data_IF_612793111590
#
_entry.id   IF_612793111590
#
_cell.length_a   1.000
_cell.length_b   1.000
_cell.length_c   1.000
_cell.angle_alpha   90.00
_cell.angle_beta   90.00
_cell.angle_gamma   90.00
#
_symmetry.space_group_name_H-M   'P 1'
#
loop_
_entity.id
_entity.type
_entity.pdbx_description
1 polymer ?
#
# COMPACT_ATOMS: atom_id res chain seq x y z
N UNK A 1 43.21 -42.75 43.61
CA UNK A 1 43.96 -41.60 43.95
C UNK A 1 42.77 -40.62 43.14
N UNK A 2 42.79 -39.17 44.00
CA UNK A 2 42.37 -37.63 43.19
C UNK A 2 40.97 -38.09 42.12
N UNK A 3 40.24 -36.98 42.67
CA UNK A 3 39.14 -36.30 42.22
C UNK A 3 40.13 -35.29 41.69
N UNK A 4 39.20 -34.25 40.32
CA UNK A 4 38.20 -32.84 40.54
C UNK A 4 37.98 -32.85 39.15
N UNK A 5 36.22 -32.84 38.65
CA UNK A 5 35.89 -31.83 38.27
C UNK A 5 36.49 -30.42 37.53
N UNK A 6 36.02 -30.02 36.43
CA UNK A 6 35.38 -28.46 36.23
C UNK A 6 35.31 -28.58 34.86
N UNK A 7 33.86 -28.92 34.68
CA UNK A 7 33.18 -27.34 34.14
C UNK A 7 33.23 -26.61 32.86
N UNK A 8 33.08 -26.82 32.02
CA UNK A 8 32.52 -25.69 31.09
C UNK A 8 31.61 -26.54 29.76
N UNK A 9 30.45 -26.36 30.17
CA UNK A 9 29.04 -26.19 29.75
C UNK A 9 29.14 -24.90 28.80
N UNK A 10 29.88 -24.92 27.60
CA UNK A 10 29.65 -24.07 26.74
C UNK A 10 28.10 -23.95 26.06
N UNK A 11 27.50 -22.80 27.08
CA UNK A 11 26.24 -22.27 26.63
C UNK A 11 26.68 -21.39 25.73
N UNK A 12 26.60 -21.67 24.56
CA UNK A 12 26.34 -20.89 23.04
C UNK A 12 24.95 -19.71 23.58
N UNK A 13 25.33 -18.64 24.41
CA UNK A 13 24.30 -17.65 24.66
C UNK A 13 24.67 -17.18 22.94
N UNK A 14 23.76 -17.97 21.99
CA UNK A 14 23.43 -17.02 20.88
C UNK A 14 21.98 -16.03 21.08
N UNK A 15 22.94 -14.70 21.69
CA UNK A 15 22.42 -13.64 21.50
C UNK A 15 21.50 -13.88 20.47
N UNK A 16 20.29 -14.15 20.20
CA UNK A 16 19.21 -14.17 18.79
C UNK A 16 18.41 -12.61 18.90
N UNK A 17 19.55 -12.14 18.83
CA UNK A 17 18.90 -10.14 17.96
C UNK A 17 18.90 -10.92 16.45
N UNK A 18 17.78 -11.38 16.43
CA UNK A 18 17.24 -11.73 15.15
C UNK A 18 15.64 -11.21 14.73
N UNK A 19 15.38 -9.87 14.51
CA UNK A 19 14.33 -8.68 14.36
C UNK A 19 13.07 -9.59 13.93
N UNK A 20 12.72 -9.30 15.05
CA UNK A 20 10.64 -9.40 14.94
C UNK A 20 10.84 -8.30 13.65
N UNK A 21 9.91 -9.13 12.68
CA UNK A 21 9.36 -8.78 11.25
C UNK A 21 8.55 -7.50 12.13
N UNK A 22 8.97 -5.56 11.78
CA UNK A 22 8.64 -4.60 11.95
C UNK A 22 7.48 -4.98 11.07
N UNK A 23 6.37 -5.22 11.91
CA UNK A 23 4.91 -4.69 12.06
C UNK A 23 4.68 -3.52 11.64
N UNK A 24 4.96 -3.48 10.50
CA UNK A 24 4.71 -1.13 10.23
C UNK A 24 2.73 -1.96 9.77
N UNK A 25 2.20 -1.87 10.99
CA UNK A 25 0.91 -1.80 11.01
C UNK A 25 0.60 -0.26 11.17
N UNK A 26 0.29 0.27 10.40
CA UNK A 26 -0.41 1.83 10.24
C UNK A 26 -1.07 2.12 12.30
N UNK A 27 -0.21 2.81 12.69
CA UNK A 27 0.07 3.19 13.87
C UNK A 27 -0.86 4.12 14.69
N UNK A 28 -1.62 4.85 13.79
CA UNK A 28 -2.19 6.08 14.14
C UNK A 28 -3.21 6.36 12.91
N UNK A 29 -4.84 6.56 13.77
CA UNK A 29 -5.83 7.38 13.28
C UNK A 29 -6.15 9.04 13.50
N UNK A 30 -6.57 9.15 12.72
CA UNK A 30 -6.86 10.99 12.99
C UNK A 30 -6.46 11.84 14.47
N UNK A 31 -5.52 12.48 14.28
CA UNK A 31 -5.11 13.19 15.12
C UNK A 31 -3.66 12.34 15.87
N UNK A 32 -3.48 11.48 15.62
CA UNK A 32 -2.62 10.49 16.19
C UNK A 32 -1.18 10.62 15.61
N UNK A 33 0.08 10.29 16.59
CA UNK A 33 1.38 10.60 15.84
C UNK A 33 1.91 10.25 14.35
N UNK A 34 2.88 10.58 14.23
CA UNK A 34 3.07 10.05 13.15
C UNK A 34 4.52 10.66 12.61
N UNK A 35 5.31 10.07 12.37
CA UNK A 35 7.08 10.10 11.75
C UNK A 35 7.22 10.23 10.18
N UNK A 36 6.51 9.08 9.69
CA UNK A 36 6.30 8.80 8.19
C UNK A 36 5.00 8.88 7.87
N UNK A 37 4.49 8.80 6.49
CA UNK A 37 3.57 8.90 6.31
C UNK A 37 2.76 7.20 5.98
N UNK A 38 4.04 6.48 6.04
CA UNK A 38 3.34 5.28 6.49
C UNK A 38 2.77 4.78 7.96
N UNK A 39 2.55 5.55 8.93
CA UNK A 39 2.48 5.66 10.27
C UNK A 39 0.96 5.80 10.35
N UNK A 40 0.51 6.46 9.33
CA UNK A 40 -1.06 6.70 8.96
C UNK A 40 -1.81 6.11 8.49
N UNK A 41 -3.08 5.50 9.09
CA UNK A 41 -4.25 4.31 8.82
C UNK A 41 -4.78 4.77 7.28
N UNK A 42 -4.77 3.82 6.43
CA UNK A 42 -5.98 4.53 5.47
C UNK A 42 -5.29 5.44 4.23
N UNK A 43 -6.19 6.79 4.25
CA UNK A 43 -6.21 7.57 3.45
C UNK A 43 -5.25 8.70 4.38
N UNK A 44 -5.64 8.77 5.21
CA UNK A 44 -4.55 9.83 6.49
C UNK A 44 -3.39 9.97 5.52
N UNK A 45 -2.80 11.07 5.93
CA UNK A 45 -1.55 11.88 5.35
C UNK A 45 -0.74 12.47 6.54
N UNK A 46 0.59 11.93 6.88
CA UNK A 46 0.96 12.96 8.07
C UNK A 46 1.34 14.32 7.65
N UNK A 47 0.70 15.14 8.63
CA UNK A 47 1.52 16.41 8.55
C UNK A 47 1.75 17.09 10.04
N UNK A 48 2.56 17.72 10.01
CA UNK A 48 3.12 18.07 11.34
C UNK A 48 3.23 17.21 12.45
N UNK A 49 3.92 16.26 12.14
CA UNK A 49 3.67 15.01 13.19
C UNK A 49 2.25 14.43 13.70
N UNK A 50 0.97 14.54 13.02
CA UNK A 50 -0.42 13.95 13.03
C UNK A 50 -0.81 13.43 11.85
N UNK A 51 -1.36 12.58 12.08
CA UNK A 51 -2.38 12.23 10.80
C UNK A 51 -3.43 12.41 10.53
N UNK A 52 -3.62 13.23 9.32
CA UNK A 52 -4.83 13.97 9.22
C UNK A 52 -4.99 13.75 7.88
N UNK A 53 -5.90 14.39 7.37
CA UNK A 53 -7.22 14.64 6.20
C UNK A 53 -6.44 14.93 5.19
N UNK A 54 -5.81 14.44 3.93
CA UNK A 54 -5.41 14.75 2.55
C UNK A 54 -6.19 16.13 1.88
N UNK A 55 -5.88 17.54 2.17
CA UNK A 55 -6.40 18.70 1.63
C UNK A 55 -6.58 18.58 0.26
N UNK A 56 -5.12 17.58 -0.54
CA UNK A 56 -5.20 17.55 -2.16
C UNK A 56 -6.09 16.86 -2.42
N UNK A 57 -6.41 15.66 -1.82
CA UNK A 57 -7.60 15.21 -2.33
C UNK A 57 -8.82 15.16 -1.93
N UNK A 58 -8.80 16.24 -1.00
CA UNK A 58 -10.41 16.32 -0.34
C UNK A 58 -11.01 15.02 0.70
N UNK A 59 -10.01 14.53 1.57
CA UNK A 59 -10.70 13.68 2.44
C UNK A 59 -10.90 14.29 3.65
N UNK A 60 -12.66 13.91 3.82
CA UNK A 60 -12.90 14.43 5.54
C UNK A 60 -13.27 13.31 6.31
N UNK A 61 -12.21 12.17 6.76
CA UNK A 61 -12.11 11.56 7.76
C UNK A 61 -11.99 11.85 9.26
N UNK A 62 -10.94 12.30 9.50
CA UNK A 62 -10.45 13.22 10.27
C UNK A 62 -11.62 14.17 10.83
N UNK A 63 -12.16 15.15 9.91
CA UNK A 63 -13.18 16.59 9.85
C UNK A 63 -14.56 15.91 10.50
N UNK A 64 -15.28 14.59 10.20
CA UNK A 64 -16.45 14.22 10.46
C UNK A 64 -16.56 13.44 11.63
N UNK A 65 -15.01 13.39 12.97
CA UNK A 65 -15.36 12.97 14.32
C UNK A 65 -15.50 11.51 14.59
N UNK A 66 -14.80 10.64 13.70
CA UNK A 66 -15.28 9.63 14.10
C UNK A 66 -13.60 8.71 14.73
N UNK A 67 -14.05 8.61 15.72
CA UNK A 67 -13.08 7.19 16.49
C UNK A 67 -13.82 5.96 16.13
N UNK A 68 -14.67 6.17 14.64
CA UNK A 68 -14.99 4.60 14.53
C UNK A 68 -14.82 4.90 12.77
N UNK A 69 -13.96 3.84 11.74
CA UNK A 69 -14.29 4.30 10.91
C UNK A 69 -15.44 5.02 9.97
N UNK A 70 -15.34 6.22 9.62
CA UNK A 70 -16.68 6.61 9.05
C UNK A 70 -16.65 5.53 7.18
N UNK A 71 -18.08 5.79 7.17
CA UNK A 71 -18.60 5.17 6.25
C UNK A 71 -18.42 6.52 5.26
N UNK A 72 -17.97 6.51 4.19
CA UNK A 72 -17.53 7.35 3.14
C UNK A 72 -19.24 7.98 2.65
N UNK A 73 -18.72 9.37 2.11
CA UNK A 73 -20.12 10.27 1.43
C UNK A 73 -20.76 10.03 0.21
N UNK A 74 -21.98 9.74 0.97
CA UNK A 74 -22.94 8.77 -0.96
C UNK A 74 -22.78 9.40 -1.87
N UNK A 75 -21.61 9.62 -2.20
CA UNK A 75 -21.41 9.69 -3.91
C UNK A 75 -20.65 7.98 -4.28
N UNK A 76 -21.83 7.25 -4.71
CA UNK A 76 -20.60 6.27 -5.76
C UNK A 76 -19.57 6.41 -6.32
N UNK A 77 -18.44 5.96 -6.53
CA UNK A 77 -17.37 6.21 -7.70
C UNK A 77 -17.88 6.06 -8.56
N UNK A 78 -18.36 7.06 -9.48
CA UNK A 78 -18.80 7.03 -10.73
C UNK A 78 -17.75 6.63 -11.99
N UNK A 79 -18.08 6.58 -13.30
CA UNK A 79 -17.45 6.64 -14.25
C UNK A 79 -17.34 7.96 -14.78
N UNK A 80 -16.41 8.49 -15.18
CA UNK A 80 -16.01 9.65 -15.74
C UNK A 80 -16.16 9.99 -17.14
N UNK A 81 -16.77 9.12 -18.21
CA UNK A 81 -16.66 8.34 -19.45
C UNK A 81 -16.23 6.99 -20.14
N UNK A 82 -16.61 6.99 -21.18
CA UNK A 82 -15.61 5.97 -21.90
C UNK A 82 -14.50 6.68 -22.65
N UNK A 83 -13.48 5.25 -22.62
CA UNK A 83 -12.00 5.51 -23.18
C UNK A 83 -12.14 4.62 -24.87
N UNK A 84 -11.98 5.00 -25.50
CA UNK A 84 -11.85 4.15 -26.97
C UNK A 84 -10.55 3.17 -26.99
N UNK A 85 -9.95 2.10 -26.23
CA UNK A 85 -9.01 1.55 -26.77
C UNK A 85 -9.42 0.19 -27.46
N UNK A 86 -7.86 0.20 -28.29
CA UNK A 86 -8.30 -0.77 -29.38
C UNK A 86 -9.46 -0.81 -30.15
N UNK A 87 -10.01 0.17 -30.45
CA UNK A 87 -11.59 0.13 -30.91
C UNK A 87 -12.53 -0.34 -30.27
N UNK A 88 -12.35 -0.37 -28.78
CA UNK A 88 -13.34 -0.90 -28.00
C UNK A 88 -13.66 -0.17 -27.02
N UNK A 89 -15.48 0.33 -26.97
CA UNK A 89 -15.40 1.36 -25.88
C UNK A 89 -14.98 0.61 -24.04
N UNK A 90 -14.38 1.62 -23.03
CA UNK A 90 -14.57 0.97 -21.98
C UNK A 90 -14.78 2.19 -20.82
N UNK A 91 -15.34 2.11 -20.13
CA UNK A 91 -15.75 3.20 -18.63
C UNK A 91 -14.14 3.59 -18.48
N UNK A 92 -13.69 4.57 -17.99
CA UNK A 92 -12.85 5.40 -17.34
C UNK A 92 -13.35 5.77 -15.78
N UNK A 93 -12.60 5.66 -14.94
CA UNK A 93 -12.81 6.52 -13.52
C UNK A 93 -11.81 7.15 -13.07
N UNK A 94 -11.97 8.73 -12.82
CA UNK A 94 -11.07 8.94 -12.06
C UNK A 94 -10.91 8.86 -10.32
N UNK A 95 -11.89 7.55 -10.31
CA UNK A 95 -12.26 8.04 -8.58
C UNK A 95 -12.13 6.02 -8.45
N UNK A 96 -11.86 5.74 -7.38
CA UNK A 96 -11.79 3.96 -6.76
C UNK A 96 -12.83 4.29 -5.93
N UNK A 97 -13.41 2.75 -5.49
CA UNK A 97 -13.62 2.78 -4.08
C UNK A 97 -13.23 3.69 -2.70
N UNK A 98 -13.81 3.91 -1.49
CA UNK A 98 -13.01 4.25 -0.55
C UNK A 98 -12.33 3.17 -0.02
N UNK A 99 -10.81 3.69 0.62
CA UNK A 99 -9.92 3.45 0.80
C UNK A 99 -10.48 3.18 2.66
N UNK A 100 -10.59 1.80 3.00
CA UNK A 100 -10.51 1.34 3.97
C UNK A 100 -9.76 0.41 5.01
N UNK A 101 -9.62 0.08 6.18
CA UNK A 101 -8.60 -0.56 7.14
C UNK A 101 -8.92 -1.46 6.23
N UNK A 102 -9.24 -2.42 5.69
CA UNK A 102 -9.82 -3.42 4.62
C UNK A 102 -10.19 -3.37 2.90
N UNK A 103 -9.75 -2.74 2.54
CA UNK A 103 -10.11 -2.58 1.27
C UNK A 103 -10.17 -3.61 -0.03
N UNK A 104 -11.69 -4.35 -0.50
CA UNK A 104 -11.60 -4.71 -1.23
C UNK A 104 -11.39 -4.69 -2.72
N UNK A 105 -10.71 -5.76 -3.64
CA UNK A 105 -9.64 -5.23 -4.55
C UNK A 105 -10.12 -6.21 -5.25
N UNK A 106 -9.72 -6.09 -6.85
CA UNK A 106 -9.37 -7.48 -7.61
C UNK A 106 -7.76 -7.33 -7.69
N UNK A 107 -7.11 -8.25 -8.06
CA UNK A 107 -5.61 -8.80 -8.13
C UNK A 107 -5.62 -9.27 -9.17
N UNK A 108 -4.73 -8.62 -10.30
CA UNK A 108 -4.66 -8.67 -11.81
C UNK A 108 -3.16 -9.35 -11.73
N UNK A 109 -2.25 -9.30 -13.01
CA UNK A 109 -0.61 -9.50 -12.84
C UNK A 109 -0.45 -8.75 -14.10
N UNK A 110 1.15 -7.79 -13.67
CA UNK A 110 1.50 -6.73 -14.27
C UNK A 110 2.97 -7.34 -14.66
N UNK A 111 3.69 -7.12 -15.55
CA UNK A 111 5.13 -7.46 -16.31
C UNK A 111 5.71 -5.92 -16.20
N UNK A 112 6.31 -5.23 -15.22
CA UNK A 112 6.92 -4.27 -14.32
C UNK A 112 8.26 -4.12 -15.27
N UNK A 113 8.54 -5.38 -16.13
CA UNK A 113 10.00 -5.51 -16.57
C UNK A 113 10.07 -4.19 -18.05
N UNK A 114 11.67 -4.12 -18.24
CA UNK A 114 11.65 -3.27 -19.20
C UNK A 114 11.33 -4.34 -20.51
N UNK A 115 10.22 -3.99 -21.63
CA UNK A 115 10.03 -4.45 -22.51
C UNK A 115 8.44 -5.61 -22.48
N UNK A 116 8.24 -5.89 -20.50
CA UNK A 116 6.94 -6.22 -20.21
C UNK A 116 5.73 -5.69 -20.77
N UNK A 117 4.84 -6.14 -20.47
CA UNK A 117 3.28 -5.69 -20.95
C UNK A 117 2.50 -4.39 -20.27
N UNK A 118 3.69 -3.93 -19.16
CA UNK A 118 3.68 -2.67 -18.81
C UNK A 118 3.80 -1.43 -19.12
N UNK A 119 4.06 -1.39 -20.30
CA UNK A 119 4.44 -0.32 -21.23
C UNK A 119 5.80 0.44 -20.95
N UNK A 120 5.64 1.58 -20.31
CA UNK A 120 6.64 2.24 -19.99
C UNK A 120 7.09 2.25 -18.30
N UNK A 121 8.10 2.90 -18.37
CA UNK A 121 8.66 3.04 -16.91
C UNK A 121 7.09 2.96 -15.67
N UNK A 122 7.51 3.02 -14.69
CA UNK A 122 6.77 2.83 -13.76
C UNK A 122 6.41 4.31 -13.26
N UNK A 123 5.42 5.15 -12.91
CA UNK A 123 5.06 6.80 -12.85
C UNK A 123 5.45 6.79 -11.08
N UNK A 124 5.42 6.08 -10.37
CA UNK A 124 6.29 6.74 -8.74
C UNK A 124 8.11 6.98 -9.11
N UNK A 125 8.68 6.27 -9.80
CA UNK A 125 10.24 6.45 -9.96
C UNK A 125 10.69 6.48 -11.23
N UNK A 126 9.62 6.17 -12.25
CA UNK A 126 10.66 6.51 -13.83
C UNK A 126 11.34 5.63 -14.05
N UNK A 127 11.30 4.24 -13.52
CA UNK A 127 12.09 2.82 -13.67
C UNK A 127 11.35 1.75 -14.21
N UNK A 128 12.06 1.05 -14.41
CA UNK A 128 11.51 -0.42 -14.83
C UNK A 128 11.96 -1.41 -13.31
N UNK A 129 10.81 -2.36 -13.18
CA UNK A 129 11.36 -3.34 -11.97
C UNK A 129 11.52 -4.91 -12.25
N UNK A 130 11.86 -5.39 -11.66
CA UNK A 130 12.32 -6.95 -11.55
C UNK A 130 11.11 -7.51 -11.25
N UNK A 131 10.43 -8.44 -12.18
CA UNK A 131 9.21 -9.34 -11.39
C UNK A 131 9.06 -10.00 -10.50
N UNK A 132 10.68 -10.10 -10.20
CA UNK A 132 11.04 -10.86 -8.65
C UNK A 132 10.59 -9.74 -7.64
N UNK A 133 10.66 -8.20 -7.87
CA UNK A 133 10.55 -7.58 -6.43
C UNK A 133 8.71 -7.65 -6.39
N UNK A 134 8.39 -7.14 -5.42
CA UNK A 134 7.05 -6.91 -4.55
C UNK A 134 6.44 -5.81 -4.72
N UNK A 135 6.06 -5.27 -6.28
CA UNK A 135 5.54 -3.99 -6.69
C UNK A 135 4.01 -4.43 -7.07
N UNK A 136 3.86 -3.54 -7.07
CA UNK A 136 2.15 -2.81 -7.63
C UNK A 136 1.85 -1.93 -7.85
N UNK A 137 0.61 -1.87 -9.35
CA UNK A 137 -0.14 -0.35 -9.79
C UNK A 137 -1.26 -0.65 -8.65
N UNK A 138 -1.65 0.72 -8.57
CA UNK A 138 -3.00 0.90 -8.14
C UNK A 138 -3.70 1.72 -9.12
N UNK A 139 -5.31 1.52 -9.14
CA UNK A 139 -5.91 2.24 -10.38
C UNK A 139 -5.97 3.58 -9.85
N UNK A 140 -5.99 4.41 -10.53
CA UNK A 140 -6.05 6.00 -10.73
C UNK A 140 -6.68 6.55 -9.54
N UNK A 141 -7.72 6.21 -8.94
CA UNK A 141 -8.34 6.84 -7.90
C UNK A 141 -7.58 6.65 -6.50
N UNK A 142 -7.14 5.19 -6.31
CA UNK A 142 -6.39 4.81 -5.44
C UNK A 142 -4.53 5.37 -5.52
N UNK A 143 -4.10 5.14 -6.67
CA UNK A 143 -3.47 5.95 -6.65
C UNK A 143 -3.04 7.53 -6.56
N UNK A 144 -4.09 8.05 -6.47
CA UNK A 144 -4.17 9.33 -5.81
C UNK A 144 -3.29 10.14 -5.99
N UNK A 145 -2.89 10.41 -7.17
CA UNK A 145 -1.97 11.23 -8.11
C UNK A 145 -0.31 11.04 -7.28
N UNK A 146 -0.11 9.79 -7.31
CA UNK A 146 1.47 9.24 -6.63
C UNK A 146 1.15 9.47 -5.03
N UNK A 147 0.26 10.06 -4.70
CA UNK A 147 0.19 9.77 -3.21
C UNK A 147 0.78 8.99 -2.42
N UNK A 148 0.67 7.44 -2.89
CA UNK A 148 0.89 6.27 -2.33
C UNK A 148 2.46 5.70 -3.02
N UNK A 149 2.85 6.48 -3.73
CA UNK A 149 3.92 6.09 -4.30
C UNK A 149 5.38 5.46 -3.54
N UNK A 150 5.96 4.80 -3.34
CA UNK A 150 6.91 4.24 -2.18
C UNK A 150 6.15 3.38 -1.40
N UNK A 151 5.25 3.61 -0.89
CA UNK A 151 4.67 3.08 0.18
C UNK A 151 4.37 1.49 0.43
N UNK A 152 4.45 1.04 1.12
CA UNK A 152 3.94 -0.41 1.52
C UNK A 152 2.58 -0.81 1.78
N UNK A 153 2.24 -1.59 0.74
CA UNK A 153 0.04 -2.17 1.20
C UNK A 153 0.51 -3.66 1.65
N UNK A 154 -0.75 -4.32 2.25
CA UNK A 154 -0.85 -5.39 2.74
C UNK A 154 -2.10 -6.18 1.40
N UNK A 155 -1.47 -6.72 1.11
CA UNK A 155 -2.20 -7.67 0.29
C UNK A 155 -2.91 -8.85 0.58
N UNK A 156 -4.24 -9.38 0.97
CA UNK A 156 -4.58 -10.03 1.79
C UNK A 156 -5.57 -11.37 0.98
N UNK A 157 -5.34 -12.34 0.54
CA UNK A 157 -5.95 -13.32 -0.45
C UNK A 157 -6.88 -14.27 0.62
N UNK A 158 -8.08 -14.63 -0.27
CA UNK A 158 -9.41 -15.66 0.10
C UNK A 158 -8.86 -16.72 0.86
N UNK A 159 -7.88 -17.13 0.54
CA UNK A 159 -6.93 -18.19 1.43
C UNK A 159 -5.80 -18.14 2.54
N UNK A 160 -6.40 -16.86 3.36
CA UNK A 160 -5.79 -15.89 4.38
C UNK A 160 -4.22 -15.97 4.29
N UNK A 161 -3.33 -15.56 2.97
CA UNK A 161 -2.27 -15.79 2.44
C UNK A 161 -2.03 -14.01 2.75
N UNK A 162 -1.20 -13.38 3.11
CA UNK A 162 -0.67 -12.12 3.20
C UNK A 162 1.03 -11.86 2.62
N UNK A 163 1.04 -10.64 1.86
CA UNK A 163 2.45 -10.05 1.30
C UNK A 163 2.33 -8.69 1.40
N UNK A 164 3.26 -8.41 1.67
CA UNK A 164 3.28 -6.77 1.42
C UNK A 164 4.23 -6.16 -0.01
N UNK A 165 3.62 -5.21 -0.53
CA UNK A 165 4.25 -4.76 -1.82
C UNK A 165 4.27 -3.02 -1.94
N UNK A 166 5.27 -2.75 -2.63
CA UNK A 166 5.38 -1.43 -2.98
C UNK A 166 4.48 -0.63 -3.72
N UNK A 167 4.33 0.36 -3.35
CA UNK A 167 3.47 0.32 -4.70
C UNK A 167 4.11 1.75 -5.85
N UNK A 168 4.70 1.18 -6.71
CA UNK A 168 4.88 1.93 -7.94
C UNK A 168 4.62 2.36 -9.42
N UNK A 169 3.02 2.38 -9.19
CA UNK A 169 2.61 2.80 -10.53
C UNK A 169 0.97 2.77 -10.49
N UNK A 170 0.48 3.59 -11.43
CA UNK A 170 -0.81 3.94 -12.00
C UNK A 170 -1.51 2.51 -12.93
N UNK A 171 -2.40 2.00 -13.13
CA UNK A 171 -2.94 1.23 -13.37
C UNK A 171 -4.18 2.09 -13.89
N UNK A 172 -3.47 2.60 -15.13
CA UNK A 172 -4.52 3.48 -16.04
C UNK A 172 -5.76 2.51 -17.04
N UNK A 173 -6.80 3.20 -16.69
CA UNK A 173 -7.89 2.33 -17.66
C UNK A 173 -7.31 1.95 -18.74
N UNK A 174 -6.52 2.83 -19.57
CA UNK A 174 -6.28 2.20 -20.96
C UNK A 174 -5.41 1.44 -21.30
N UNK A 175 -3.66 1.52 -20.24
CA UNK A 175 -3.04 0.95 -20.19
C UNK A 175 -2.68 -0.42 -20.72
N UNK A 176 -4.06 -1.09 -20.23
CA UNK A 176 -4.22 -2.97 -20.33
C UNK A 176 -4.98 -3.48 -21.55
N UNK A 177 -5.40 -2.77 -22.33
CA UNK A 177 -6.47 -2.95 -23.51
C UNK A 177 -5.59 -3.10 -25.00
#
# INVERSE_FOLDING_TARGET
>A
MANLVLWASLSLLFNTITLLPLSTNAISSCNGPCKTLNDCSGQLICINGKCNDDPDVGTTICSKGGSTSPTPSTGSCQSSGNLICNGKSHPQFRCSPPVLSSTSAILTFNDFSEGGDGGGPSACDEIFHENTERVVALSTGWYNRGSRCGKMIRITAKNGRSVTAKVVDECDSCQWL
#
